data_IF_509540550500
#
_entry.id   IF_509540550500
#
_cell.length_a   1.000
_cell.length_b   1.000
_cell.length_c   1.000
_cell.angle_alpha   90.00
_cell.angle_beta   90.00
_cell.angle_gamma   90.00
#
_symmetry.space_group_name_H-M   'P 1'
#
loop_
_entity.id
_entity.type
_entity.pdbx_description
1 polymer ?
#
# COMPACT_ATOMS: atom_id res chain seq x y z
N UNK A 1 -26.48 -15.44 10.77
CA UNK A 1 -25.25 -14.41 10.02
C UNK A 1 -24.77 -15.02 9.29
N UNK A 2 -24.36 -15.61 8.05
CA UNK A 2 -23.60 -16.32 7.68
C UNK A 2 -21.84 -14.94 6.78
N UNK A 3 -21.29 -15.36 7.64
CA UNK A 3 -19.96 -14.90 7.30
C UNK A 3 -19.09 -15.32 6.21
N UNK A 4 -19.04 -14.39 5.46
CA UNK A 4 -18.17 -14.92 4.00
C UNK A 4 -16.72 -14.34 4.15
N UNK A 5 -15.40 -15.52 3.59
CA UNK A 5 -14.12 -14.48 3.44
C UNK A 5 -13.91 -13.47 2.30
N UNK A 6 -13.67 -12.48 2.84
CA UNK A 6 -13.68 -11.51 1.87
C UNK A 6 -11.61 -11.07 2.18
N UNK A 7 -11.07 -10.49 0.80
CA UNK A 7 -9.87 -10.57 0.88
C UNK A 7 -9.51 -9.27 0.57
N UNK A 8 -8.60 -8.16 1.22
CA UNK A 8 -8.13 -6.92 1.27
C UNK A 8 -7.26 -6.38 -0.32
N UNK A 9 -8.14 -5.46 -1.38
CA UNK A 9 -7.35 -5.35 -2.05
C UNK A 9 -6.79 -3.84 -2.18
N UNK A 10 -6.91 -3.33 -0.99
CA UNK A 10 -6.64 -1.86 -0.69
C UNK A 10 -6.44 -1.53 1.01
N UNK A 11 -5.18 -1.06 1.37
CA UNK A 11 -4.72 -1.08 2.94
C UNK A 11 -5.55 -0.09 3.24
N UNK A 12 -6.63 -0.58 4.77
CA UNK A 12 -7.05 0.37 5.07
C UNK A 12 -7.16 0.16 6.89
N UNK A 13 -7.68 0.73 7.10
CA UNK A 13 -8.10 0.63 8.80
C UNK A 13 -9.74 -0.45 9.22
N UNK A 14 -9.30 -1.56 9.85
CA UNK A 14 -10.71 -2.21 9.88
C UNK A 14 -10.84 -2.85 11.05
N UNK A 15 -11.73 -2.08 11.57
CA UNK A 15 -12.43 -2.90 13.15
C UNK A 15 -10.65 -1.95 13.83
N UNK A 16 -10.35 -1.17 13.95
CA UNK A 16 -9.20 -0.28 14.74
C UNK A 16 -7.52 -1.22 14.61
N UNK A 17 -7.79 -2.45 13.26
CA UNK A 17 -7.12 -2.94 13.00
C UNK A 17 -6.50 -2.73 11.44
N UNK A 18 -5.31 -2.30 11.60
CA UNK A 18 -4.59 -2.16 10.12
C UNK A 18 -4.45 -2.98 9.24
N UNK A 19 -5.29 -3.45 8.36
CA UNK A 19 -5.17 -4.52 6.93
C UNK A 19 -4.21 -3.70 5.81
N UNK A 20 -3.81 -5.06 5.76
CA UNK A 20 -3.45 -4.97 4.16
C UNK A 20 -3.62 -5.69 2.67
N UNK A 21 -3.28 -5.90 1.69
CA UNK A 21 -2.99 -6.29 0.75
C UNK A 21 -2.95 -7.95 0.78
N UNK A 22 -4.49 -8.52 0.04
CA UNK A 22 -4.15 -10.33 0.26
C UNK A 22 -5.01 -10.68 1.90
N UNK A 23 -4.64 -9.76 2.88
CA UNK A 23 -5.56 -9.83 4.16
C UNK A 23 -6.93 -10.76 4.11
N UNK A 24 -6.91 -11.69 5.07
CA UNK A 24 -8.31 -11.99 5.35
C UNK A 24 -9.47 -11.43 6.20
N UNK A 25 -10.50 -11.19 5.73
CA UNK A 25 -11.42 -10.51 6.62
C UNK A 25 -12.47 -12.05 6.77
N UNK A 26 -13.28 -11.69 7.76
CA UNK A 26 -14.82 -12.46 8.08
C UNK A 26 -15.58 -11.62 8.34
N UNK A 27 -16.51 -11.52 7.43
CA UNK A 27 -17.54 -10.33 7.50
C UNK A 27 -19.34 -10.50 7.00
N UNK A 28 -19.93 -10.25 7.50
CA UNK A 28 -21.26 -10.02 7.08
C UNK A 28 -21.38 -9.77 5.83
N UNK A 29 -22.43 -9.79 4.76
CA UNK A 29 -22.91 -8.99 3.95
C UNK A 29 -23.16 -7.54 4.09
N UNK A 30 -23.65 -7.47 5.42
CA UNK A 30 -24.24 -5.67 6.16
C UNK A 30 -22.40 -5.04 6.30
N UNK A 31 -21.79 -5.72 6.72
CA UNK A 31 -20.39 -5.24 6.99
C UNK A 31 -19.34 -5.36 5.44
N UNK A 32 -19.48 -6.29 4.73
CA UNK A 32 -18.91 -5.94 3.16
C UNK A 32 -19.39 -5.44 2.57
N UNK A 33 -20.35 -4.58 2.48
CA UNK A 33 -20.69 -3.56 1.64
C UNK A 33 -20.50 -2.44 1.16
N UNK A 34 -20.40 -1.51 2.41
CA UNK A 34 -19.58 -0.08 2.28
C UNK A 34 -18.03 -0.35 1.85
N UNK A 35 -17.55 -1.51 2.33
CA UNK A 35 -16.10 -2.31 1.73
C UNK A 35 -15.91 -2.58 0.41
N UNK A 36 -16.59 -3.53 -0.04
CA UNK A 36 -16.97 -3.88 -1.54
C UNK A 36 -17.10 -2.69 -2.68
N UNK A 37 -18.20 -1.85 -2.26
CA UNK A 37 -18.73 -0.81 -2.42
C UNK A 37 -17.31 0.59 -2.58
N UNK A 38 -16.85 0.35 -1.67
CA UNK A 38 -15.26 1.40 -1.89
C UNK A 38 -14.30 0.85 -2.77
N UNK A 39 -14.43 -0.21 -3.35
CA UNK A 39 -13.07 -1.27 -3.86
C UNK A 39 -12.25 -1.88 -2.76
N UNK A 40 -12.08 -2.12 -1.43
CA UNK A 40 -11.77 -2.51 -0.52
C UNK A 40 -10.98 -3.51 -0.41
N UNK A 41 -12.39 -4.52 -0.94
CA UNK A 41 -12.33 -5.96 -0.40
C UNK A 41 -13.19 -6.62 -1.73
N UNK A 42 -12.22 -8.02 -1.86
CA UNK A 42 -12.67 -8.83 -3.12
C UNK A 42 -13.27 -10.01 -2.31
N UNK A 43 -14.31 -10.99 -2.99
CA UNK A 43 -14.06 -12.17 -2.58
C UNK A 43 -13.67 -13.28 -3.37
N UNK A 44 -12.77 -12.71 -4.35
CA UNK A 44 -11.77 -13.49 -4.63
C UNK A 44 -10.01 -12.96 -4.20
N UNK A 45 -9.42 -14.15 -3.81
CA UNK A 45 -7.95 -14.16 -3.08
C UNK A 45 -7.38 -14.06 -4.17
N UNK A 46 -7.32 -14.70 -5.34
CA UNK A 46 -6.27 -14.45 -6.03
C UNK A 46 -6.07 -13.28 -6.49
N UNK A 47 -7.05 -12.49 -7.45
CA UNK A 47 -6.85 -11.31 -7.86
C UNK A 47 -6.25 -10.10 -6.65
N UNK A 48 -6.72 -10.39 -5.08
CA UNK A 48 -6.43 -9.52 -4.08
C UNK A 48 -4.55 -9.89 -3.83
N UNK A 49 -4.33 -11.13 -3.97
CA UNK A 49 -2.95 -11.23 -3.48
C UNK A 49 -2.15 -10.65 -4.86
N UNK A 50 -2.51 -10.59 -6.08
CA UNK A 50 -1.75 -10.50 -7.43
C UNK A 50 -1.82 -8.51 -7.01
N UNK A 51 -3.04 -8.39 -6.97
CA UNK A 51 -2.40 -6.79 -6.70
C UNK A 51 -1.45 -6.17 -5.47
N UNK A 52 -1.62 -7.02 -4.49
CA UNK A 52 -0.47 -6.93 -3.22
C UNK A 52 0.77 -7.10 -3.49
N UNK A 53 1.34 -8.09 -4.99
CA UNK A 53 2.29 -8.18 -5.58
C UNK A 53 2.80 -7.22 -6.07
N UNK A 54 1.98 -6.66 -7.18
CA UNK A 54 1.78 -5.16 -7.64
C UNK A 54 2.06 -4.01 -7.23
N UNK A 55 1.69 -3.95 -6.23
CA UNK A 55 1.49 -2.46 -5.02
C UNK A 55 3.10 -2.46 -4.47
N UNK A 56 3.80 -3.88 -3.73
CA UNK A 56 5.24 -4.02 -3.09
C UNK A 56 6.10 -3.62 -4.41
N UNK A 57 5.77 -4.23 -5.64
CA UNK A 57 6.94 -4.09 -6.66
C UNK A 57 6.87 -2.91 -7.14
N UNK A 58 5.65 -1.96 -7.28
CA UNK A 58 6.16 -0.70 -8.17
C UNK A 58 6.27 0.59 -6.43
N UNK A 59 5.94 0.29 -5.23
CA UNK A 59 7.03 0.89 -3.80
C UNK A 59 8.27 0.35 -3.95
N UNK A 60 8.49 -0.61 -4.36
CA UNK A 60 10.19 -0.93 -4.19
C UNK A 60 10.85 0.00 -5.41
N UNK A 61 10.19 -0.24 -6.53
CA UNK A 61 10.64 0.87 -7.67
C UNK A 61 10.78 2.20 -7.27
N UNK A 62 9.41 3.16 -6.31
CA UNK A 62 9.73 4.00 -6.13
C UNK A 62 10.65 4.50 -5.03
N UNK A 63 10.86 3.22 -4.25
CA UNK A 63 11.89 3.31 -3.43
C UNK A 63 13.36 3.50 -4.20
N UNK A 64 13.53 3.06 -5.20
CA UNK A 64 15.07 2.53 -5.45
C UNK A 64 15.28 4.10 -6.73
N UNK A 65 14.40 4.72 -6.45
CA UNK A 65 14.57 5.73 -7.55
C UNK A 65 14.82 7.07 -6.62
N UNK A 66 14.81 6.71 -5.52
CA UNK A 66 15.57 7.84 -4.40
C UNK A 66 16.67 8.00 -4.07
N UNK A 67 17.77 6.82 -4.38
CA UNK A 67 19.34 6.19 -4.29
C UNK A 67 20.12 6.59 -5.39
N UNK A 68 19.63 7.56 -6.19
CA UNK A 68 20.57 8.37 -7.11
C UNK A 68 20.16 9.99 -6.97
N UNK A 69 20.67 10.42 -5.49
CA UNK A 69 20.61 12.17 -5.52
C UNK A 69 21.99 11.79 -4.59
N UNK A 70 23.05 11.46 -4.93
CA UNK A 70 24.48 11.60 -4.99
C UNK A 70 24.92 12.46 -6.09
N UNK A 71 25.53 13.42 -5.85
CA UNK A 71 26.75 14.22 -5.33
C UNK A 71 26.92 15.16 -6.07
N UNK A 72 26.55 16.88 -5.80
CA UNK A 72 27.25 17.85 -6.31
C UNK A 72 27.49 18.73 -4.67
N UNK A 73 28.73 18.00 -4.17
CA UNK A 73 29.58 19.31 -3.19
C UNK A 73 30.02 19.76 -3.99
N UNK A 74 29.54 20.94 -4.76
CA UNK A 74 30.67 21.87 -5.04
C UNK A 74 30.60 22.95 -3.61
N UNK A 75 32.09 22.79 -3.18
CA UNK A 75 32.77 23.59 -2.08
C UNK A 75 33.47 24.46 -2.68
N UNK A 76 32.73 25.44 -3.07
CA UNK A 76 33.37 26.97 -3.31
C UNK A 76 34.06 27.96 -2.11
N UNK A 77 34.85 27.74 -1.27
CA UNK A 77 35.82 28.30 -0.27
C UNK A 77 36.17 29.47 -1.39
N UNK A 78 35.89 30.83 -1.16
CA UNK A 78 36.84 31.84 -2.17
C UNK A 78 36.61 32.55 -0.87
N UNK A 79 37.77 32.90 0.25
CA UNK A 79 38.45 33.72 0.85
C UNK A 79 38.96 34.90 0.24
N UNK A 80 38.42 36.01 -0.44
CA UNK A 80 39.11 37.34 -0.55
C UNK A 80 38.41 38.79 0.09
N UNK A 81 39.35 39.40 1.20
CA UNK A 81 39.48 40.66 1.92
C UNK A 81 39.45 41.52 0.92
N UNK A 82 38.54 42.29 0.96
CA UNK A 82 38.70 43.86 0.89
C UNK A 82 37.54 45.19 1.61
#
# INVERSE_FOLDING_TARGET
>A
MDQHTYYVIKPTTHNRKKVSYGDELLLTESQARPLRNGGFISPDKAAAERIGELVREVQALKAGDTETADTDTDSNKEDAAQ
#
